data_IF_310745192845
#
_entry.id   IF_310745192845
#
_cell.length_a   1.000
_cell.length_b   1.000
_cell.length_c   1.000
_cell.angle_alpha   90.00
_cell.angle_beta   90.00
_cell.angle_gamma   90.00
#
_symmetry.space_group_name_H-M   'P 1'
#
loop_
_entity.id
_entity.type
_entity.pdbx_description
1 polymer ?
#
# COMPACT_ATOMS: atom_id res chain seq x y z
N UNK A 1 7.86 48.12 21.92
CA UNK A 1 6.61 47.74 21.39
C UNK A 1 6.86 46.71 19.75
N UNK A 2 7.92 46.67 19.44
CA UNK A 2 8.28 46.32 18.25
C UNK A 2 8.37 44.47 18.03
N UNK A 3 8.82 44.15 19.20
CA UNK A 3 9.30 43.07 19.64
C UNK A 3 8.12 41.75 19.73
N UNK A 4 7.26 41.86 20.11
CA UNK A 4 5.94 41.37 20.56
C UNK A 4 5.22 40.73 18.99
N UNK A 5 5.28 41.66 17.82
CA UNK A 5 5.03 41.56 16.51
C UNK A 5 5.64 40.23 15.81
N UNK A 6 7.01 40.45 16.00
CA UNK A 6 8.24 39.11 15.55
C UNK A 6 7.88 37.98 16.03
N UNK A 7 7.70 37.47 17.26
CA UNK A 7 7.16 36.84 17.32
C UNK A 7 6.36 36.04 17.34
N UNK A 8 4.43 36.86 16.94
CA UNK A 8 3.40 36.18 16.57
C UNK A 8 3.66 35.98 15.22
N UNK A 9 4.60 36.63 13.86
CA UNK A 9 4.52 36.14 12.59
C UNK A 9 5.46 35.31 12.80
N UNK A 10 6.87 35.39 13.22
CA UNK A 10 7.03 34.03 13.23
C UNK A 10 6.32 32.64 13.79
N UNK A 11 5.74 32.45 14.71
CA UNK A 11 4.82 31.43 15.11
C UNK A 11 3.52 31.21 14.19
N UNK A 12 3.00 32.36 13.86
CA UNK A 12 2.01 31.92 12.19
C UNK A 12 2.86 31.64 11.04
N UNK A 13 3.71 31.92 10.78
CA UNK A 13 4.70 31.07 9.81
C UNK A 13 5.29 29.57 9.75
N UNK A 14 5.12 29.65 10.89
CA UNK A 14 5.49 28.01 11.64
C UNK A 14 4.23 27.52 11.01
N UNK A 15 3.57 28.07 12.08
CA UNK A 15 2.10 26.88 12.07
C UNK A 15 1.50 26.79 10.39
N UNK A 16 1.56 27.40 9.92
CA UNK A 16 1.24 27.09 8.42
C UNK A 16 1.98 26.36 7.57
N UNK A 17 3.29 26.19 7.96
CA UNK A 17 4.51 25.34 7.03
C UNK A 17 3.63 23.89 7.71
N UNK A 18 3.52 23.83 8.90
CA UNK A 18 3.27 22.18 9.80
C UNK A 18 1.82 22.26 9.02
N UNK A 19 1.04 22.77 8.75
CA UNK A 19 -0.20 22.39 8.34
C UNK A 19 -0.64 22.37 7.36
N UNK A 20 0.49 22.59 5.93
CA UNK A 20 0.54 22.17 4.79
C UNK A 20 1.21 20.99 4.58
N UNK A 21 2.65 20.98 5.33
CA UNK A 21 3.16 19.77 5.53
C UNK A 21 2.37 18.42 6.11
N UNK A 22 1.26 18.55 7.25
CA UNK A 22 0.55 17.33 7.21
C UNK A 22 -0.32 17.06 6.38
N UNK A 23 -1.31 18.59 5.57
CA UNK A 23 -2.00 18.01 4.76
C UNK A 23 -1.28 17.34 3.39
N UNK A 24 0.02 17.52 2.88
CA UNK A 24 0.43 16.63 2.37
C UNK A 24 0.89 15.45 2.60
N UNK A 25 1.10 15.32 4.15
CA UNK A 25 1.31 13.80 4.64
C UNK A 25 0.06 12.80 4.43
N UNK A 26 -1.53 13.65 5.05
CA UNK A 26 -2.46 13.09 4.35
C UNK A 26 -2.73 12.34 3.10
N UNK A 27 -2.57 13.39 2.34
CA UNK A 27 -2.57 12.99 0.77
C UNK A 27 -2.34 11.84 0.28
N UNK A 28 -1.28 11.94 0.42
CA UNK A 28 0.24 11.03 0.61
C UNK A 28 -0.24 9.28 0.80
N UNK A 29 -0.71 9.54 2.11
CA UNK A 29 -1.27 8.14 2.95
C UNK A 29 -2.71 7.95 2.32
N UNK A 30 -3.78 8.42 1.95
CA UNK A 30 -4.67 8.13 1.05
C UNK A 30 -4.02 7.36 -0.33
N UNK A 31 -3.45 8.21 -1.30
CA UNK A 31 -3.07 7.66 -2.44
C UNK A 31 -1.98 5.98 -2.16
N UNK A 32 -1.28 5.82 -1.08
CA UNK A 32 -0.92 4.93 -0.64
C UNK A 32 -1.80 3.73 -0.13
N UNK A 33 -2.83 4.14 0.48
CA UNK A 33 -4.06 3.34 1.00
C UNK A 33 -4.87 2.39 0.19
N UNK A 34 -5.05 3.45 -0.92
CA UNK A 34 -5.40 2.98 -2.54
C UNK A 34 -4.62 1.83 -3.41
N UNK A 35 -3.52 2.46 -3.54
CA UNK A 35 -2.34 1.72 -3.81
C UNK A 35 -2.50 0.03 -3.48
N UNK A 36 -2.32 0.37 -2.05
CA UNK A 36 -2.43 -1.27 -0.93
C UNK A 36 -3.77 -2.01 -0.99
N UNK A 37 -4.62 -1.20 -1.18
CA UNK A 37 -6.26 -1.73 -1.68
C UNK A 37 -6.70 -2.43 -2.93
N UNK A 38 -5.48 -1.84 -3.97
CA UNK A 38 -5.75 -2.57 -5.33
C UNK A 38 -5.12 -3.25 -5.35
N UNK A 39 -3.60 -3.63 -4.51
CA UNK A 39 -3.06 -4.48 -4.82
C UNK A 39 -3.82 -5.76 -3.84
N UNK A 40 -4.08 -5.83 -2.55
CA UNK A 40 -5.05 -6.87 -2.59
C UNK A 40 -6.24 -7.54 -2.82
N UNK A 41 -6.60 -7.03 -3.72
CA UNK A 41 -7.40 -7.03 -4.49
C UNK A 41 -7.21 -8.06 -6.02
N UNK A 42 -5.93 -7.50 -6.28
CA UNK A 42 -5.43 -8.70 -7.31
C UNK A 42 -4.90 -9.58 -7.15
N UNK A 43 -4.35 -10.03 -5.76
CA UNK A 43 -3.59 -11.19 -5.33
C UNK A 43 -4.91 -11.96 -4.69
N UNK A 44 -5.19 -13.20 -5.27
CA UNK A 44 -6.15 -14.40 -5.33
C UNK A 44 -6.48 -14.94 -3.84
N UNK A 45 -7.68 -14.61 -3.56
CA UNK A 45 -8.57 -14.60 -2.58
C UNK A 45 -8.53 -15.99 -1.74
N UNK A 46 -9.01 -16.81 -2.81
CA UNK A 46 -8.95 -18.32 -2.39
C UNK A 46 -7.75 -19.10 -3.13
N UNK A 47 -7.35 -19.85 -2.37
CA UNK A 47 -6.49 -21.11 -2.81
C UNK A 47 -7.18 -22.20 -3.29
N UNK A 48 -6.98 -22.41 -4.44
CA UNK A 48 -8.17 -23.94 -4.94
C UNK A 48 -7.82 -24.64 -4.17
N UNK A 49 -8.66 -25.69 -4.26
CA UNK A 49 -8.18 -27.44 -3.55
C UNK A 49 -7.99 -28.04 -4.97
N UNK A 50 -7.06 -28.03 -4.71
CA UNK A 50 -6.23 -29.39 -5.83
C UNK A 50 -5.65 -30.37 -5.16
N UNK A 51 -6.25 -31.14 -5.98
CA UNK A 51 -5.94 -33.08 -5.62
C UNK A 51 -4.65 -33.75 -5.19
N UNK A 52 -4.59 -33.61 -3.75
CA UNK A 52 -3.09 -33.85 -3.45
C UNK A 52 -1.56 -33.28 -3.55
N UNK A 53 -2.34 -31.63 -3.23
CA UNK A 53 -1.47 -30.73 -2.76
C UNK A 53 -2.33 -29.38 -1.92
N UNK A 54 -1.82 -29.44 -0.48
CA UNK A 54 -1.69 -28.45 0.44
C UNK A 54 -1.23 -26.73 0.28
N UNK A 55 -1.91 -26.15 -0.28
CA UNK A 55 -0.98 -24.86 -0.72
C UNK A 55 -1.32 -23.96 0.04
N UNK A 56 -0.08 -23.14 0.87
CA UNK A 56 -0.40 -22.15 1.63
C UNK A 56 0.03 -20.75 1.03
N UNK A 57 -0.79 -19.62 0.76
CA UNK A 57 -0.42 -18.13 0.32
C UNK A 57 0.07 -17.03 1.56
N UNK A 58 1.10 -16.83 1.77
CA UNK A 58 1.02 -15.44 2.57
C UNK A 58 1.60 -14.45 2.14
N UNK A 59 1.43 -13.39 1.97
CA UNK A 59 2.35 -12.28 1.74
C UNK A 59 2.15 -10.96 3.16
N UNK A 60 3.91 -10.32 2.64
CA UNK A 60 3.91 -9.25 3.96
C UNK A 60 4.65 -8.50 3.41
N UNK A 61 4.03 -7.23 3.06
CA UNK A 61 4.85 -6.08 2.88
C UNK A 61 6.22 -5.49 3.92
N UNK A 62 7.04 -4.84 3.30
CA UNK A 62 7.79 -4.08 4.36
C UNK A 62 7.63 -2.62 4.38
N UNK A 63 6.48 -1.89 3.38
CA UNK A 63 6.48 -0.79 3.52
C UNK A 63 5.06 -0.64 3.12
N UNK A 64 4.74 0.27 2.75
CA UNK A 64 2.72 0.84 3.13
C UNK A 64 2.05 0.08 1.59
N UNK A 65 3.18 0.23 0.48
CA UNK A 65 2.51 -1.36 -0.58
C UNK A 65 3.82 -1.81 -0.95
N UNK A 66 3.93 -3.03 -1.29
CA UNK A 66 4.72 -4.12 -1.54
C UNK A 66 4.59 -4.56 -3.36
N UNK A 67 5.57 -5.07 -3.45
CA UNK A 67 5.35 -5.53 -4.94
C UNK A 67 5.13 -6.11 -5.48
N UNK A 68 4.93 -7.41 -4.52
CA UNK A 68 5.15 -8.80 -4.35
C UNK A 68 3.20 -8.92 -5.11
N UNK A 69 2.90 -9.66 -6.29
CA UNK A 69 1.36 -10.73 -6.37
C UNK A 69 1.58 -12.16 -6.27
N UNK A 70 0.91 -12.75 -6.11
CA UNK A 70 0.38 -13.97 -6.64
C UNK A 70 -0.94 -14.25 -6.79
N UNK A 71 -1.00 -15.62 -7.74
CA UNK A 71 -2.29 -15.89 -8.46
C UNK A 71 -2.48 -17.37 -8.78
N UNK A 72 -3.74 -17.87 -9.00
CA UNK A 72 -3.85 -19.41 -8.82
C UNK A 72 -5.08 -19.46 -9.47
N UNK A 73 -4.49 -20.52 -11.12
CA UNK A 73 -5.80 -20.53 -11.97
C UNK A 73 -5.80 -22.32 -12.22
N UNK A 74 -7.04 -23.09 -12.64
CA UNK A 74 -7.25 -24.57 -13.06
C UNK A 74 -7.82 -23.97 -14.24
N UNK A 75 -7.52 -25.23 -15.52
CA UNK A 75 -7.72 -24.90 -16.41
C UNK A 75 -8.76 -26.30 -16.67
N UNK A 76 -9.96 -26.12 -17.92
CA UNK A 76 -10.96 -27.13 -17.87
C UNK A 76 -9.98 -28.40 -18.08
N UNK A 77 -8.58 -28.80 -18.76
CA UNK A 77 -8.06 -29.91 -18.65
C UNK A 77 -7.64 -30.47 -17.27
N UNK A 78 -7.29 -29.52 -16.25
CA UNK A 78 -7.06 -30.29 -14.90
C UNK A 78 -5.60 -30.08 -14.87
N UNK A 79 -5.02 -28.86 -15.40
CA UNK A 79 -3.65 -28.44 -15.39
C UNK A 79 -3.33 -27.50 -14.15
N UNK A 80 -2.94 -27.23 -13.63
CA UNK A 80 -2.47 -26.26 -12.33
C UNK A 80 -1.92 -25.02 -12.61
N UNK A 81 -1.82 -23.97 -12.77
CA UNK A 81 -0.82 -22.77 -12.63
C UNK A 81 -0.35 -21.98 -11.27
N UNK A 82 0.24 -22.06 -10.61
CA UNK A 82 0.97 -20.56 -9.85
C UNK A 82 1.77 -19.88 -10.54
N UNK A 83 1.29 -18.38 -10.53
CA UNK A 83 1.34 -17.03 -10.83
C UNK A 83 2.31 -16.40 -9.50
N UNK A 84 3.98 -16.11 -9.56
CA UNK A 84 4.38 -15.40 -8.66
C UNK A 84 5.26 -14.41 -9.51
N UNK A 85 4.62 -12.87 -9.24
CA UNK A 85 5.39 -11.71 -9.63
C UNK A 85 5.85 -10.64 -8.82
N UNK A 86 7.05 -10.18 -8.39
CA UNK A 86 8.03 -9.00 -7.74
C UNK A 86 7.57 -7.74 -8.75
N UNK A 87 6.96 -6.88 -8.33
CA UNK A 87 6.44 -5.52 -9.09
C UNK A 87 7.75 -4.77 -8.24
N UNK A 88 8.53 -5.24 -8.07
CA UNK A 88 9.62 -4.03 -7.38
C UNK A 88 9.86 -3.17 -8.67
N UNK A 89 9.54 -1.74 -8.09
CA UNK A 89 9.74 -0.79 -8.88
C UNK A 89 9.51 0.90 -8.41
#
# INVERSE_FOLDING_TARGET
MFAIVGLSASGFYGADRLRRKSLENKRKDLELAEAREFQLRMIAKKIPDYEGMDIKAFMRTSTEVGGDYYDFFELEDGSFYAVCGDATG
#
